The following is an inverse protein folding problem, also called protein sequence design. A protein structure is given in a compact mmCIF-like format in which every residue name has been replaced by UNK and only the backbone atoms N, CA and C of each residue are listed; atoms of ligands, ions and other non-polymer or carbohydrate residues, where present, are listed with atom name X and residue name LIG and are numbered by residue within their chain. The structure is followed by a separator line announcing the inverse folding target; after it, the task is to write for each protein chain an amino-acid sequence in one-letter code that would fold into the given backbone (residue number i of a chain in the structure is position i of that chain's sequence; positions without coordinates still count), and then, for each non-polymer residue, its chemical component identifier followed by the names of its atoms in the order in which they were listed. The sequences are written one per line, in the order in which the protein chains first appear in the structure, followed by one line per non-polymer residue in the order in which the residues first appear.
data_IF_378731576319
#
_entry.id   IF_378731576319
#
_cell.length_a   1.000
_cell.length_b   1.000
_cell.length_c   1.000
_cell.angle_alpha   90.00
_cell.angle_beta   90.00
_cell.angle_gamma   90.00
#
_symmetry.space_group_name_H-M   'P 1'
#
loop_
_entity.id
_entity.type
_entity.pdbx_description
1 polymer ?
#
# COMPACT_ATOMS: atom_id res chain seq x y z
N UNK A 1 12.99 54.41 -43.91
CA UNK A 1 12.44 53.01 -44.00
C UNK A 1 13.19 52.23 -43.11
N UNK A 2 13.61 52.82 -41.79
CA UNK A 2 14.53 51.75 -41.01
C UNK A 2 13.61 51.25 -39.79
N UNK A 3 13.29 51.96 -39.14
CA UNK A 3 12.20 52.17 -37.69
C UNK A 3 11.57 50.58 -37.93
N UNK A 4 10.84 49.76 -38.78
CA UNK A 4 9.97 49.11 -38.43
C UNK A 4 10.48 47.20 -38.39
N UNK A 5 11.45 47.33 -39.13
CA UNK A 5 12.35 46.11 -38.78
C UNK A 5 12.97 45.90 -37.73
N UNK A 6 13.20 47.11 -36.48
CA UNK A 6 13.86 46.48 -35.44
C UNK A 6 12.66 46.27 -34.29
N UNK A 7 11.40 47.05 -34.27
CA UNK A 7 10.62 47.08 -33.71
C UNK A 7 10.02 45.18 -33.96
N UNK A 8 9.87 44.74 -35.10
CA UNK A 8 9.38 43.32 -35.19
C UNK A 8 10.54 42.43 -34.69
N UNK A 9 11.76 42.38 -34.53
CA UNK A 9 12.76 41.39 -33.73
C UNK A 9 12.51 41.42 -32.18
N UNK A 10 12.13 43.10 -31.92
CA UNK A 10 12.01 42.61 -30.19
C UNK A 10 10.53 41.65 -29.76
N UNK A 11 9.81 42.09 -30.79
CA UNK A 11 8.31 41.10 -30.28
C UNK A 11 8.87 39.76 -30.16
N UNK A 12 9.71 39.38 -31.56
CA UNK A 12 9.30 38.25 -31.75
C UNK A 12 10.43 37.27 -30.84
N UNK A 13 11.37 38.43 -30.18
CA UNK A 13 12.68 37.48 -28.74
C UNK A 13 11.61 37.98 -27.77
N UNK A 14 10.80 38.51 -27.20
CA UNK A 14 10.12 38.74 -26.00
C UNK A 14 8.57 37.54 -25.73
N UNK A 15 8.12 36.90 -27.58
CA UNK A 15 7.63 35.61 -27.18
C UNK A 15 7.94 34.43 -27.13
N UNK A 16 9.38 34.40 -27.77
CA UNK A 16 10.18 33.08 -27.39
C UNK A 16 11.12 32.80 -26.07
N UNK A 17 10.83 34.01 -25.21
CA UNK A 17 11.32 33.95 -23.61
C UNK A 17 9.92 33.51 -22.72
N UNK A 18 8.75 33.39 -23.36
CA UNK A 18 7.65 33.25 -22.47
C UNK A 18 7.10 31.58 -22.76
N UNK A 19 7.64 31.01 -23.63
CA UNK A 19 7.71 29.47 -23.51
C UNK A 19 8.43 28.96 -22.85
N UNK A 20 9.28 29.54 -22.14
CA UNK A 20 10.29 28.23 -21.51
C UNK A 20 9.67 28.21 -20.02
N UNK A 21 8.75 28.70 -19.60
CA UNK A 21 8.04 28.96 -18.19
C UNK A 21 7.46 28.42 -17.82
N UNK A 22 7.00 26.76 -17.86
CA UNK A 22 6.48 25.88 -17.59
C UNK A 22 6.71 24.59 -17.60
N UNK A 23 7.86 24.16 -17.40
CA UNK A 23 8.51 22.58 -16.93
C UNK A 23 9.09 22.83 -15.26
N UNK A 24 7.82 22.20 -14.76
CA UNK A 24 8.24 22.07 -13.09
C UNK A 24 9.22 20.76 -13.06
N UNK A 25 10.15 20.95 -12.21
CA UNK A 25 10.67 19.75 -12.05
C UNK A 25 10.18 18.29 -11.52
N UNK A 26 10.94 17.16 -12.09
CA UNK A 26 10.00 16.09 -11.78
C UNK A 26 9.90 15.48 -10.95
N UNK A 27 8.89 14.76 -10.48
CA UNK A 27 8.68 13.87 -9.20
C UNK A 27 9.93 12.79 -8.74
N UNK A 28 10.26 12.78 -7.85
CA UNK A 28 11.12 11.65 -7.44
C UNK A 28 10.62 11.16 -6.62
N UNK A 29 10.69 9.12 -6.86
CA UNK A 29 10.42 8.62 -6.15
C UNK A 29 11.89 8.03 -5.31
N UNK A 30 11.93 7.77 -4.20
CA UNK A 30 12.82 7.65 -3.38
C UNK A 30 13.48 6.48 -2.73
N UNK A 31 12.26 6.35 -2.21
CA UNK A 31 12.15 4.67 -1.77
C UNK A 31 11.08 4.47 -1.67
N UNK A 32 10.50 2.78 -2.32
CA UNK A 32 9.31 2.01 -1.95
C UNK A 32 9.10 0.84 -0.92
N UNK A 33 8.24 0.84 -0.30
CA UNK A 33 7.91 -0.43 1.06
C UNK A 33 7.00 -0.93 0.60
N UNK A 34 7.01 -2.28 0.99
CA UNK A 34 5.67 -3.33 0.01
C UNK A 34 5.47 -3.93 1.30
N UNK A 35 4.41 -4.49 1.23
CA UNK A 35 4.08 -5.52 2.39
C UNK A 35 3.13 -6.55 1.28
N UNK A 36 2.49 -7.78 1.81
CA UNK A 36 2.03 -9.14 1.14
C UNK A 36 1.48 -9.81 2.49
N UNK A 37 0.13 -9.27 2.86
CA UNK A 37 -0.47 -10.33 3.84
C UNK A 37 -1.45 -11.40 2.84
N UNK A 38 -1.34 -12.83 3.92
CA UNK A 38 -2.54 -13.52 3.34
C UNK A 38 -3.72 -13.57 4.57
N UNK A 39 -4.30 -13.14 3.64
CA UNK A 39 -5.38 -12.60 4.83
C UNK A 39 -6.77 -13.83 5.02
N UNK A 40 -7.07 -14.66 6.08
CA UNK A 40 -8.32 -15.54 6.30
C UNK A 40 -8.91 -14.48 7.12
N UNK A 41 -10.27 -14.04 6.17
CA UNK A 41 -10.73 -13.14 6.57
C UNK A 41 -12.28 -14.11 6.97
N UNK A 42 -12.52 -14.16 8.63
CA UNK A 42 -13.53 -15.30 8.92
C UNK A 42 -14.59 -14.64 9.41
N UNK A 43 -14.64 -13.53 8.75
CA UNK A 43 -16.51 -12.76 8.22
C UNK A 43 -17.12 -13.21 7.00
N UNK A 44 -16.06 -13.03 5.98
CA UNK A 44 -16.14 -13.36 4.28
C UNK A 44 -16.50 -14.94 4.49
N UNK A 45 -15.60 -15.68 5.30
CA UNK A 45 -14.83 -17.21 5.09
C UNK A 45 -14.30 -17.14 3.74
N UNK A 46 -13.66 -16.52 3.62
CA UNK A 46 -12.44 -16.57 2.21
C UNK A 46 -11.40 -16.33 2.92
N UNK A 47 -10.10 -16.53 2.04
CA UNK A 47 -9.07 -16.73 2.02
C UNK A 47 -8.20 -15.60 0.71
N UNK A 48 -7.41 -14.85 0.73
CA UNK A 48 -6.81 -14.05 -0.11
C UNK A 48 -5.75 -13.54 0.20
N UNK A 49 -4.90 -12.97 -1.00
CA UNK A 49 -4.21 -12.16 -0.62
C UNK A 49 -4.34 -10.76 -0.80
N UNK A 50 -3.34 -9.90 -0.07
CA UNK A 50 -3.41 -8.23 -0.46
C UNK A 50 -2.46 -8.02 -0.65
N UNK A 51 -2.04 -6.40 -1.27
CA UNK A 51 -0.82 -5.93 -1.28
C UNK A 51 -0.88 -4.20 -0.43
N UNK A 52 -0.03 -4.24 0.32
CA UNK A 52 0.39 -2.72 0.63
C UNK A 52 1.12 -2.35 0.24
N UNK A 53 1.20 -1.12 -0.66
CA UNK A 53 2.33 -0.69 -0.96
C UNK A 53 2.60 1.19 -0.91
N UNK A 54 3.75 1.76 -0.41
CA UNK A 54 3.74 2.85 -0.29
C UNK A 54 5.32 3.44 -1.02
N UNK A 55 5.26 4.51 -1.57
CA UNK A 55 6.48 5.31 -2.02
C UNK A 55 6.76 6.79 -1.41
N UNK A 56 7.85 6.93 -1.16
CA UNK A 56 8.50 8.00 -0.88
C UNK A 56 8.86 9.09 -1.97
N UNK A 57 7.79 9.90 -1.78
CA UNK A 57 8.02 11.08 -2.84
C UNK A 57 8.46 12.27 -2.41
N UNK A 58 9.49 12.51 -3.61
CA UNK A 58 9.90 14.01 -3.33
C UNK A 58 9.75 15.12 -4.78
N UNK A 59 8.73 16.19 -4.43
CA UNK A 59 8.92 17.47 -5.46
C UNK A 59 9.29 18.56 -4.94
N UNK A 60 10.29 19.39 -6.18
CA UNK A 60 10.35 20.69 -6.10
C UNK A 60 9.48 21.50 -5.84
N UNK A 61 8.19 21.45 -6.88
CA UNK A 61 6.89 22.05 -7.21
C UNK A 61 5.96 21.99 -5.65
N UNK A 62 6.44 20.57 -4.77
CA UNK A 62 5.87 20.45 -3.36
C UNK A 62 4.90 19.45 -4.33
N UNK A 63 4.50 18.32 -2.73
CA UNK A 63 3.68 17.43 -3.12
C UNK A 63 2.51 17.28 -3.43
N UNK A 64 2.05 18.68 -3.43
CA UNK A 64 0.75 19.01 -4.02
C UNK A 64 0.62 18.95 -5.29
N UNK A 65 1.85 18.92 -6.42
CA UNK A 65 1.89 18.73 -7.48
C UNK A 65 1.50 17.35 -7.93
N UNK A 66 1.64 16.23 -7.28
CA UNK A 66 1.30 14.64 -7.73
C UNK A 66 0.30 14.86 -7.50
N UNK A 67 -0.05 14.45 -9.01
CA UNK A 67 -1.53 14.23 -9.57
C UNK A 67 -2.35 12.58 -9.88
N UNK A 68 -0.86 11.52 -10.30
CA UNK A 68 -1.59 10.04 -10.37
C UNK A 68 -0.30 9.27 -9.83
N UNK A 69 -0.94 8.12 -9.47
CA UNK A 69 0.72 7.16 -8.68
C UNK A 69 -0.85 5.53 -9.20
N UNK A 70 0.60 5.11 -10.22
CA UNK A 70 0.44 3.62 -10.68
C UNK A 70 1.28 2.48 -10.03
N UNK A 71 0.39 1.40 -10.23
CA UNK A 71 1.43 0.17 -10.17
C UNK A 71 1.06 -0.52 -11.26
N UNK A 72 2.13 -1.05 -11.88
CA UNK A 72 1.76 -2.10 -13.20
C UNK A 72 2.40 -3.17 -13.08
N UNK A 73 1.89 -4.52 -13.95
CA UNK A 73 2.44 -5.62 -13.69
C UNK A 73 2.49 -6.02 -15.34
N UNK A 74 3.63 -5.45 -15.97
CA UNK A 74 3.58 -5.68 -17.47
C UNK A 74 3.32 -7.00 -17.71
N UNK A 75 4.04 -8.41 -17.23
CA UNK A 75 3.36 -9.81 -17.73
C UNK A 75 1.99 -10.12 -17.64
N UNK A 76 1.42 -9.59 -16.59
CA UNK A 76 -0.07 -9.93 -16.59
C UNK A 76 -1.05 -9.06 -17.21
N UNK A 77 -0.56 -7.61 -18.12
CA UNK A 77 -1.14 -7.20 -18.57
C UNK A 77 -2.43 -6.14 -17.17
N UNK A 78 -1.89 -6.17 -16.17
CA UNK A 78 -2.32 -5.41 -14.94
C UNK A 78 -2.02 -4.10 -14.92
N UNK A 79 -3.15 -3.42 -14.33
CA UNK A 79 -2.54 -1.80 -13.79
C UNK A 79 -3.51 -1.57 -12.88
N UNK A 80 -3.13 -0.77 -11.64
CA UNK A 80 -3.85 0.10 -10.86
C UNK A 80 -3.56 1.43 -10.94
N UNK A 81 -4.60 2.39 -10.78
CA UNK A 81 -4.57 3.67 -10.67
C UNK A 81 -4.87 4.65 -9.64
N UNK A 82 -4.41 5.31 -8.82
CA UNK A 82 -4.57 6.32 -7.70
C UNK A 82 -4.33 7.71 -8.12
N UNK A 83 -5.10 8.30 -7.78
CA UNK A 83 -5.62 9.55 -7.41
C UNK A 83 -5.63 10.21 -6.48
N UNK A 84 -5.52 11.72 -6.30
CA UNK A 84 -5.19 12.37 -5.04
C UNK A 84 -7.07 11.89 -4.26
N UNK A 85 -7.81 11.21 -4.76
CA UNK A 85 -8.98 11.07 -3.88
C UNK A 85 -9.07 10.02 -4.01
N UNK A 86 -8.44 9.00 -4.36
CA UNK A 86 -8.38 7.01 -4.01
C UNK A 86 -7.04 6.77 -3.19
N UNK A 87 -5.67 7.48 -3.25
CA UNK A 87 -4.64 6.94 -2.62
C UNK A 87 -4.72 6.92 -1.28
N UNK A 88 -3.98 6.69 -0.54
CA UNK A 88 -3.54 6.85 1.09
C UNK A 88 -2.07 7.88 1.08
N UNK A 89 -2.19 8.91 1.78
CA UNK A 89 -1.24 10.00 1.78
C UNK A 89 -0.48 9.88 2.98
N UNK A 90 0.58 9.26 3.57
CA UNK A 90 1.03 9.71 4.85
C UNK A 90 2.50 10.35 5.41
N UNK A 91 2.22 11.10 6.04
CA UNK A 91 3.34 12.53 6.37
C UNK A 91 4.17 11.35 7.83
N UNK A 92 5.54 10.98 7.41
CA UNK A 92 6.41 10.05 8.68
C UNK A 92 7.25 10.93 8.45
N UNK A 93 8.29 11.11 10.05
CA UNK A 93 9.65 12.25 9.71
C UNK A 93 9.71 13.24 8.94
N UNK A 94 8.72 13.94 8.47
CA UNK A 94 8.55 15.28 7.93
C UNK A 94 8.31 14.44 5.77
N UNK A 95 8.35 13.49 5.60
CA UNK A 95 8.80 12.89 4.74
C UNK A 95 7.35 12.75 4.15
N UNK A 96 6.76 13.00 2.42
CA UNK A 96 5.47 12.55 1.93
C UNK A 96 5.60 10.84 1.51
N UNK A 97 4.92 9.92 2.05
CA UNK A 97 4.37 8.70 1.51
C UNK A 97 2.97 8.84 0.50
N UNK A 98 3.34 8.19 -0.55
CA UNK A 98 1.47 7.95 -1.19
C UNK A 98 1.64 6.42 -1.76
N UNK A 99 0.30 5.79 -1.58
CA UNK A 99 0.28 4.70 -1.55
C UNK A 99 -0.94 4.19 -1.42
N UNK A 100 -1.05 2.96 -1.50
CA UNK A 100 -2.45 2.60 -0.81
C UNK A 100 -2.25 1.22 -0.13
N UNK A 101 -2.75 0.41 0.84
CA UNK A 101 -3.08 -0.82 1.65
C UNK A 101 -4.26 -1.01 1.15
N UNK A 102 -3.95 -2.84 1.10
CA UNK A 102 -5.07 -3.87 0.99
C UNK A 102 -5.52 -3.98 -0.52
N UNK A 103 -5.15 -3.97 -1.15
CA UNK A 103 -5.19 -4.05 -2.78
C UNK A 103 -4.90 -5.72 -2.81
N UNK A 104 -6.47 -5.80 -3.23
CA UNK A 104 -7.09 -7.56 -3.65
C UNK A 104 -7.24 -7.07 -5.35
N UNK A 105 -7.11 -8.65 -6.18
CA UNK A 105 -7.57 -9.04 -7.11
C UNK A 105 -9.50 -8.92 -6.68
N UNK A 106 -9.69 -8.99 -7.99
CA UNK A 106 -10.82 -9.29 -7.61
C UNK A 106 -11.89 -9.95 -7.99
N UNK A 107 -11.21 -10.85 -8.22
CA UNK A 107 -11.98 -12.13 -7.97
C UNK A 107 -10.89 -13.24 -6.93
N UNK A 108 -10.60 -12.39 -5.34
CA UNK A 108 -9.84 -12.37 -4.62
C UNK A 108 -8.85 -13.83 -4.83
N UNK A 109 -8.29 -13.75 -5.98
CA UNK A 109 -7.05 -14.52 -5.94
C UNK A 109 -5.70 -14.15 -6.09
N UNK A 110 -4.74 -15.29 -5.92
CA UNK A 110 -3.45 -14.50 -5.58
C UNK A 110 -2.64 -13.53 -6.65
N UNK A 111 -2.03 -12.49 -6.06
CA UNK A 111 -1.41 -11.60 -6.79
C UNK A 111 -0.41 -11.96 -7.58
N UNK A 112 0.00 -11.91 -9.23
CA UNK A 112 1.06 -11.90 -9.89
C UNK A 112 2.28 -11.54 -9.11
N UNK A 113 3.13 -12.93 -9.57
CA UNK A 113 4.24 -12.69 -9.22
C UNK A 113 5.13 -12.14 -9.50
N UNK A 114 6.29 -11.50 -9.73
CA UNK A 114 7.10 -10.74 -10.76
C UNK A 114 7.67 -9.49 -10.06
N UNK A 115 7.55 -8.60 -11.44
CA UNK A 115 8.07 -7.41 -10.95
C UNK A 115 7.09 -6.22 -11.02
N UNK A 116 7.13 -5.44 -10.38
CA UNK A 116 5.55 -4.23 -10.68
C UNK A 116 6.59 -2.73 -10.86
N UNK A 117 6.07 -2.38 -11.47
CA UNK A 117 6.73 -0.34 -11.91
C UNK A 117 5.98 0.31 -11.04
N UNK A 118 6.54 0.66 -10.14
CA UNK A 118 5.67 2.12 -9.21
C UNK A 118 6.33 3.28 -9.86
N UNK A 119 5.04 4.37 -10.80
CA UNK A 119 4.78 5.00 -11.57
C UNK A 119 4.07 6.45 -10.88
N UNK A 120 4.86 7.29 -10.70
CA UNK A 120 4.50 8.60 -9.64
C UNK A 120 4.40 9.85 -10.76
N UNK A 121 3.57 10.43 -11.44
CA UNK A 121 3.07 11.53 -12.63
C UNK A 121 2.79 12.89 -11.63
N UNK A 122 3.12 14.18 -11.73
CA UNK A 122 2.81 15.13 -11.46
C UNK A 122 1.87 16.15 -12.34
N UNK A 123 1.16 16.99 -11.77
CA UNK A 123 0.78 17.77 -12.59
C UNK A 123 1.03 18.50 -14.11
N UNK A 124 2.29 18.53 -14.28
CA UNK A 124 2.64 19.29 -15.20
C UNK A 124 2.91 17.51 -16.67
N UNK A 125 2.62 16.31 -16.22
CA UNK A 125 2.68 15.04 -16.53
C UNK A 125 4.22 14.64 -16.89
N UNK A 126 4.98 15.16 -15.69
CA UNK A 126 6.74 14.56 -15.93
C UNK A 126 6.14 13.44 -14.79
N UNK A 127 7.27 12.56 -15.06
CA UNK A 127 7.19 11.19 -13.90
C UNK A 127 8.47 10.65 -13.45
N UNK A 128 8.36 10.09 -12.77
CA UNK A 128 9.51 9.22 -12.23
C UNK A 128 8.71 7.66 -11.74
N UNK A 129 9.79 6.76 -11.83
CA UNK A 129 9.73 5.24 -11.72
C UNK A 129 10.17 4.56 -10.57
N UNK A 130 9.86 3.50 -10.12
CA UNK A 130 10.54 2.44 -9.56
C UNK A 130 9.61 1.36 -9.42
N UNK A 131 11.00 0.13 -9.89
CA UNK A 131 10.48 -1.09 -9.78
C UNK A 131 10.47 -1.95 -8.73
N UNK A 132 9.20 -2.67 -7.83
CA UNK A 132 9.67 -3.88 -6.27
C UNK A 132 9.50 -4.95 -7.53
N UNK A 133 10.02 -6.06 -6.42
CA UNK A 133 9.63 -7.49 -7.08
C UNK A 133 8.81 -7.78 -5.81
N UNK A 134 7.97 -8.90 -5.97
CA UNK A 134 7.00 -9.43 -5.20
C UNK A 134 7.43 -11.24 -5.81
N UNK A 135 8.30 -11.50 -4.95
CA UNK A 135 8.33 -13.09 -5.05
C UNK A 135 8.49 -13.75 -3.87
N UNK A 136 7.14 -13.23 -3.13
CA UNK A 136 6.93 -14.05 -2.12
C UNK A 136 5.66 -15.41 -2.53
N UNK A 137 6.23 -16.24 -1.43
CA UNK A 137 5.44 -17.68 -1.98
C UNK A 137 3.80 -17.42 -2.34
N UNK A 138 3.51 -18.74 -2.85
CA UNK A 138 1.87 -18.19 -3.39
C UNK A 138 1.22 -18.59 -2.28
N UNK A 139 -0.20 -18.15 -1.46
CA UNK A 139 -0.99 -18.69 -0.86
C UNK A 139 -1.00 -20.13 -0.79
N UNK A 140 -1.21 -20.91 -1.59
CA UNK A 140 -1.58 -22.20 -2.16
C UNK A 140 0.32 -22.66 -1.38
N UNK A 141 1.01 -22.37 -1.66
CA UNK A 141 2.33 -22.63 -1.29
C UNK A 141 2.24 -23.03 0.61
N UNK A 142 1.88 -22.16 1.11
CA UNK A 142 2.20 -21.44 2.06
C UNK A 142 0.79 -22.22 3.43
N UNK A 143 0.24 -22.85 3.08
CA UNK A 143 -0.82 -23.39 3.06
C UNK A 143 -0.71 -23.78 5.07
N UNK A 144 -0.10 -24.61 5.39
CA UNK A 144 0.75 -25.23 6.14
C UNK A 144 1.64 -24.07 7.24
N UNK A 145 2.17 -23.27 6.94
CA UNK A 145 2.46 -22.23 7.78
C UNK A 145 1.55 -20.90 8.37
N UNK A 146 0.11 -21.17 7.78
CA UNK A 146 -0.88 -20.19 8.04
C UNK A 146 -1.36 -20.30 9.20
N UNK A 147 -1.85 -20.01 10.35
CA UNK A 147 -3.09 -19.92 11.23
C UNK A 147 -3.86 -21.18 11.38
N UNK A 148 -4.31 -21.70 12.06
CA UNK A 148 -5.10 -22.95 11.64
C UNK A 148 -6.07 -23.35 12.27
N UNK A 149 -7.46 -22.36 12.20
CA UNK A 149 -8.93 -22.52 12.47
C UNK A 149 -9.15 -23.80 12.68
N UNK A 150 -10.07 -23.84 14.21
CA UNK A 150 -10.54 -25.28 14.78
C UNK A 150 -11.80 -24.58 15.09
N UNK A 151 -12.89 -24.80 14.00
CA UNK A 151 -13.93 -24.29 14.87
C UNK A 151 -14.68 -25.45 15.74
N UNK A 152 -14.94 -26.76 15.75
CA UNK A 152 -15.47 -27.45 16.68
C UNK A 152 -14.75 -27.42 17.94
N UNK A 153 -13.15 -27.15 18.22
CA UNK A 153 -12.66 -26.81 19.43
C UNK A 153 -12.82 -25.39 19.62
N UNK A 154 -13.03 -24.66 18.75
CA UNK A 154 -13.25 -22.93 19.21
C UNK A 154 -11.89 -22.57 19.52
N UNK A 155 -10.68 -22.55 18.47
CA UNK A 155 -9.38 -22.77 18.97
C UNK A 155 -8.56 -22.30 17.40
N UNK A 156 -7.74 -21.53 17.64
CA UNK A 156 -6.69 -21.55 16.61
C UNK A 156 -5.56 -21.78 16.79
N UNK A 157 -4.76 -22.70 15.85
CA UNK A 157 -3.40 -22.98 16.19
C UNK A 157 -2.57 -22.03 15.74
N UNK A 158 -1.67 -21.36 15.86
CA UNK A 158 -0.16 -20.29 16.07
C UNK A 158 0.72 -21.14 15.20
N UNK A 159 1.55 -21.06 14.03
CA UNK A 159 2.65 -22.02 13.54
C UNK A 159 3.57 -21.16 15.35
N UNK A 160 4.66 -22.30 14.87
CA UNK A 160 6.05 -22.24 15.60
C UNK A 160 6.99 -20.78 15.60
N UNK A 161 6.64 -20.23 14.72
CA UNK A 161 7.21 -18.76 14.23
C UNK A 161 6.58 -18.04 15.29
N UNK A 162 5.27 -18.00 15.88
CA UNK A 162 4.95 -17.04 16.97
C UNK A 162 4.19 -15.84 16.01
N UNK A 163 3.11 -15.37 16.54
CA UNK A 163 2.29 -14.18 16.21
C UNK A 163 1.97 -12.68 17.00
N UNK A 164 1.07 -11.62 16.46
CA UNK A 164 0.92 -11.06 17.75
C UNK A 164 -0.52 -10.21 17.07
N UNK A 165 -1.27 -10.88 18.42
CA UNK A 165 -2.35 -10.28 18.38
C UNK A 165 -2.36 -8.80 18.03
N UNK A 166 -3.52 -8.27 17.00
CA UNK A 166 -3.66 -6.57 16.87
C UNK A 166 -5.14 -6.87 17.29
N UNK A 167 -5.74 -5.23 17.79
CA UNK A 167 -6.35 -5.09 17.59
C UNK A 167 -6.42 -3.89 16.89
N UNK A 168 -7.82 -3.90 16.28
CA UNK A 168 -7.97 -3.15 15.05
C UNK A 168 -9.13 -1.77 15.39
N UNK A 169 -9.18 -0.65 15.96
CA UNK A 169 -10.45 0.07 15.90
C UNK A 169 -10.43 1.16 15.03
N UNK A 170 -11.95 1.80 14.68
CA UNK A 170 -11.99 2.79 13.95
C UNK A 170 -11.19 3.92 14.75
N UNK A 171 -10.67 4.79 14.59
CA UNK A 171 -10.15 6.12 15.02
C UNK A 171 -11.05 7.39 14.56
N UNK A 172 -12.06 7.97 15.39
CA UNK A 172 -13.55 8.69 15.35
C UNK A 172 -12.85 10.09 14.81
N UNK A 173 -11.30 10.53 14.66
CA UNK A 173 -10.97 11.16 14.52
C UNK A 173 -10.39 12.04 13.22
N UNK A 174 -10.04 10.48 12.50
CA UNK A 174 -9.38 10.60 11.39
C UNK A 174 -10.33 9.76 10.33
N UNK A 175 -10.83 8.65 10.81
CA UNK A 175 -11.93 7.84 10.02
C UNK A 175 -11.16 6.22 9.18
N UNK A 176 -9.63 6.58 9.64
CA UNK A 176 -8.92 5.91 9.21
C UNK A 176 -8.78 4.69 10.66
N UNK A 177 -8.36 3.15 10.35
CA UNK A 177 -8.22 2.15 11.04
C UNK A 177 -7.08 2.55 11.61
N UNK A 178 -7.18 2.37 13.32
CA UNK A 178 -5.69 2.55 14.02
C UNK A 178 -5.45 0.93 14.71
N UNK A 179 -4.22 0.56 14.18
CA UNK A 179 -4.12 -0.96 14.24
C UNK A 179 -2.75 -0.89 15.67
N UNK A 180 -3.29 -1.25 16.57
CA UNK A 180 -2.32 -1.37 17.86
C UNK A 180 -2.05 -2.77 18.27
N UNK A 181 -0.75 -3.57 18.85
CA UNK A 181 0.07 -4.63 18.91
C UNK A 181 -0.66 -4.65 20.24
N UNK A 182 -1.40 -5.80 20.51
CA UNK A 182 -2.20 -6.28 22.17
C UNK A 182 -1.35 -7.19 22.92
N UNK A 183 -0.69 -8.09 22.55
CA UNK A 183 0.89 -9.29 22.60
C UNK A 183 1.21 -10.03 21.85
N UNK A 184 2.52 -10.26 21.82
CA UNK A 184 2.66 -11.49 21.09
C UNK A 184 2.26 -12.65 21.58
N UNK A 185 2.41 -13.94 20.99
CA UNK A 185 2.07 -15.16 20.82
C UNK A 185 3.06 -16.20 20.57
N UNK A 186 3.28 -16.66 21.38
CA UNK A 186 4.43 -18.34 21.01
C UNK A 186 3.53 -19.06 20.19
N UNK A 187 4.15 -19.97 18.96
CA UNK A 187 3.36 -21.23 18.62
C UNK A 187 2.79 -22.23 19.64
N UNK A 188 1.48 -22.25 19.18
CA UNK A 188 0.74 -23.42 19.96
C UNK A 188 -0.74 -23.11 19.64
N UNK A 189 -1.58 -23.96 20.61
CA UNK A 189 -3.09 -23.91 19.81
C UNK A 189 -3.35 -22.67 20.96
N UNK A 190 -4.58 -21.94 21.17
CA UNK A 190 -5.26 -20.77 21.42
C UNK A 190 -6.57 -20.99 21.71
N UNK A 191 -7.30 -20.73 22.50
CA UNK A 191 -8.86 -20.88 22.53
C UNK A 191 -8.85 -19.57 21.67
N UNK A 192 -9.93 -19.36 21.17
CA UNK A 192 -10.65 -18.06 20.59
C UNK A 192 -11.19 -17.49 21.58
N UNK A 193 -11.66 -17.20 22.72
CA UNK A 193 -12.10 -16.59 23.48
C UNK A 193 -11.26 -15.88 24.40
N UNK A 194 -9.60 -16.43 24.07
CA UNK A 194 -8.98 -16.08 25.14
C UNK A 194 -7.83 -14.85 23.81
N UNK A 195 -8.55 -14.71 22.29
CA UNK A 195 -7.92 -13.81 21.51
C UNK A 195 -8.89 -12.76 21.34
N UNK A 196 -9.92 -12.63 22.14
CA UNK A 196 -10.86 -11.40 21.54
C UNK A 196 -10.31 -10.17 22.55
N UNK A 197 -10.37 -9.18 21.80
CA UNK A 197 -10.24 -8.09 22.83
C UNK A 197 -11.38 -7.23 23.74
N UNK A 198 -11.09 -7.17 24.86
CA UNK A 198 -12.06 -6.99 26.08
C UNK A 198 -13.07 -6.06 25.74
N UNK A 199 -12.22 -4.87 25.04
CA UNK A 199 -13.74 -3.79 24.50
C UNK A 199 -13.98 -3.66 23.20
N UNK A 200 -15.80 -3.47 23.39
CA UNK A 200 -16.62 -3.51 22.17
C UNK A 200 -15.92 -2.80 21.09
N UNK A 201 -14.93 -1.71 21.08
CA UNK A 201 -14.76 -1.03 20.16
C UNK A 201 -14.15 -1.57 18.81
N UNK A 202 -13.00 -2.06 19.24
CA UNK A 202 -11.71 -3.39 18.57
C UNK A 202 -12.21 -4.48 18.16
N UNK A 203 -11.71 -5.17 16.86
CA UNK A 203 -11.84 -5.91 15.78
C UNK A 203 -10.15 -6.74 16.46
N UNK A 204 -10.51 -7.64 17.16
CA UNK A 204 -8.99 -8.76 17.02
C UNK A 204 -8.53 -9.18 15.88
N UNK A 205 -7.48 -9.20 15.31
CA UNK A 205 -6.54 -9.88 14.22
C UNK A 205 -5.73 -10.56 14.68
N UNK A 206 -5.25 -12.12 14.19
CA UNK A 206 -3.67 -12.20 14.66
C UNK A 206 -2.57 -12.10 13.38
N UNK A 207 -1.76 -11.81 13.54
CA UNK A 207 -0.50 -11.53 12.52
C UNK A 207 0.58 -12.43 12.52
N UNK A 208 0.91 -13.31 11.98
CA UNK A 208 1.96 -13.95 11.67
C UNK A 208 2.59 -13.67 10.52
N UNK A 209 4.48 -13.24 10.76
CA UNK A 209 5.24 -12.70 9.70
C UNK A 209 5.86 -14.03 9.38
N UNK A 210 5.94 -14.14 7.88
CA UNK A 210 6.37 -15.38 6.86
C UNK A 210 7.95 -14.91 6.70
N UNK A 211 7.87 -14.00 6.42
CA UNK A 211 9.51 -13.74 5.61
C UNK A 211 9.69 -11.74 5.82
N UNK A 212 10.47 -11.48 5.33
CA UNK A 212 11.00 -9.97 5.23
C UNK A 212 10.05 -9.00 5.22
N UNK A 213 8.48 -8.83 4.38
CA UNK A 213 7.70 -8.04 3.65
C UNK A 213 6.25 -8.72 3.65
N UNK A 214 6.30 -9.74 4.06
CA UNK A 214 5.11 -10.72 3.87
C UNK A 214 4.42 -11.43 5.60
N UNK A 215 3.33 -11.73 5.46
CA UNK A 215 3.07 -12.51 6.42
C UNK A 215 1.60 -12.94 6.44
N UNK A 216 0.92 -13.29 7.26
CA UNK A 216 -0.70 -13.42 7.73
C UNK A 216 -1.45 -12.73 8.36
N UNK A 217 -2.44 -12.69 8.35
CA UNK A 217 -3.41 -12.11 8.90
C UNK A 217 -4.82 -13.10 9.33
N UNK A 218 -5.20 -13.05 10.23
CA UNK A 218 -6.30 -13.93 10.74
C UNK A 218 -7.02 -12.91 11.38
N UNK A 219 -8.46 -13.04 10.60
CA UNK A 219 -9.54 -11.95 11.72
C UNK A 219 -10.44 -11.85 10.98
N UNK A 220 -11.37 -10.61 11.52
CA UNK A 220 -11.46 -10.53 12.65
C UNK A 220 -11.92 -12.08 13.25
N UNK A 221 -11.33 -11.90 14.91
CA UNK A 221 -11.49 -12.85 15.90
C UNK A 221 -12.70 -12.15 16.45
N UNK A 222 -13.94 -12.93 16.98
CA UNK A 222 -15.10 -12.63 17.59
C UNK A 222 -15.44 -14.20 18.62
N UNK A 223 -16.18 -13.51 19.77
CA UNK A 223 -16.78 -14.38 20.69
C UNK A 223 -17.66 -15.41 19.90
#
# INVERSE_FOLDING_TARGET
MSGWRAATLLVAAAVSGLLSACTGAPPQIVSVEVSLEYVDDLDLNRRYEQLTLFALVRDEDGFGDISEFYLIHDEAELYWRFDAQSWTHRRVAGENWVGFSGLSMADWGELPRGQYRTVVIDRAGEHDERTVSIDAPRLSSVHDQLPQLDLDLRSITVPEVGGSLLVVSDDEDSGEPSVTPERTLAGGRYPLDALVHSDSAGRSYLYVPLGSYYGSLTGPIRR
#
